data_IF_630929399874
#
_entry.id   IF_630929399874
#
_cell.length_a   1.000
_cell.length_b   1.000
_cell.length_c   1.000
_cell.angle_alpha   90.00
_cell.angle_beta   90.00
_cell.angle_gamma   90.00
#
_symmetry.space_group_name_H-M   'P 1'
#
loop_
_entity.id
_entity.type
_entity.pdbx_description
1 polymer ?
#
# COMPACT_ATOMS: atom_id res chain seq x y z
N UNK A 1 10.12 -20.77 32.99
CA UNK A 1 9.61 -21.33 31.95
C UNK A 1 10.14 -22.51 30.80
N UNK A 2 9.38 -23.07 30.80
CA UNK A 2 9.80 -24.60 29.66
C UNK A 2 9.73 -23.77 28.37
N UNK A 3 10.79 -24.61 27.45
CA UNK A 3 10.70 -24.42 26.05
C UNK A 3 9.35 -24.16 25.40
N UNK A 4 8.60 -25.17 25.83
CA UNK A 4 7.01 -25.30 25.16
C UNK A 4 6.63 -24.41 25.46
N UNK A 5 6.14 -24.11 26.70
CA UNK A 5 5.35 -22.72 26.90
C UNK A 5 6.22 -21.73 26.39
N UNK A 6 6.89 -21.23 26.04
CA UNK A 6 7.51 -19.89 25.68
C UNK A 6 7.26 -19.96 24.29
N UNK A 7 7.56 -21.40 23.82
CA UNK A 7 6.68 -21.24 21.81
C UNK A 7 5.15 -20.99 21.60
N UNK A 8 4.47 -21.69 22.95
CA UNK A 8 2.77 -21.48 22.72
C UNK A 8 2.84 -19.88 23.23
N UNK A 9 3.24 -19.25 23.66
CA UNK A 9 3.17 -17.85 24.25
C UNK A 9 4.26 -16.98 22.97
N UNK A 10 5.33 -17.13 22.44
CA UNK A 10 5.55 -16.59 20.67
C UNK A 10 4.44 -16.74 19.71
N UNK A 11 3.70 -17.87 19.80
CA UNK A 11 2.42 -18.18 18.92
C UNK A 11 1.76 -17.55 19.00
N UNK A 12 1.06 -17.41 20.39
CA UNK A 12 -0.40 -16.40 20.19
C UNK A 12 0.30 -15.03 20.16
N UNK A 13 1.71 -14.19 20.43
CA UNK A 13 2.28 -12.95 20.29
C UNK A 13 1.97 -13.03 18.21
N UNK A 14 2.91 -13.46 17.86
CA UNK A 14 3.44 -13.69 16.67
C UNK A 14 1.46 -13.97 15.82
N UNK A 15 0.58 -14.52 16.29
CA UNK A 15 -1.20 -14.25 15.64
C UNK A 15 -1.39 -13.25 15.75
N UNK A 16 -1.21 -12.27 17.35
CA UNK A 16 -1.93 -10.85 17.61
C UNK A 16 -1.01 -10.27 16.23
N UNK A 17 0.36 -10.31 16.36
CA UNK A 17 0.96 -8.98 15.25
C UNK A 17 -0.02 -9.30 13.58
N UNK A 18 0.03 -10.67 13.28
CA UNK A 18 -0.73 -10.93 11.67
C UNK A 18 -2.04 -10.54 11.98
N UNK A 19 -2.70 -10.39 13.23
CA UNK A 19 -4.34 -9.91 13.00
C UNK A 19 -4.12 -8.48 13.27
N UNK A 20 -3.24 -7.97 14.12
CA UNK A 20 -3.22 -6.56 14.16
C UNK A 20 -2.62 -5.89 12.80
N UNK A 21 -1.46 -6.63 12.09
CA UNK A 21 -1.42 -5.98 10.45
C UNK A 21 -2.26 -5.73 9.31
N UNK A 22 -3.53 -6.62 9.57
CA UNK A 22 -4.66 -6.69 8.78
C UNK A 22 -5.71 -5.54 9.27
N UNK A 23 -5.87 -4.90 10.74
CA UNK A 23 -6.56 -4.14 11.18
C UNK A 23 -6.16 -2.82 11.49
N UNK A 24 -4.85 -2.71 10.96
CA UNK A 24 -4.27 -1.85 11.36
C UNK A 24 -4.10 -1.15 9.73
N UNK A 25 -3.92 -1.95 8.84
CA UNK A 25 -3.97 -1.90 7.58
C UNK A 25 -5.34 -1.16 7.23
N UNK A 26 -6.65 -1.31 7.42
CA UNK A 26 -7.77 -1.09 7.32
C UNK A 26 -8.21 -0.01 7.87
N UNK A 27 -7.88 0.35 9.22
CA UNK A 27 -8.39 1.44 10.13
C UNK A 27 -7.55 2.93 9.67
N UNK A 28 -6.37 2.49 9.14
CA UNK A 28 -5.23 3.67 8.58
C UNK A 28 -6.38 3.99 7.38
N UNK A 29 -6.10 6.09 7.87
CA UNK A 29 -7.03 6.75 6.52
C UNK A 29 -5.81 6.92 5.84
N UNK A 30 -5.93 6.72 4.54
CA UNK A 30 -5.34 7.16 3.39
C UNK A 30 -4.98 8.91 3.28
N UNK A 31 -3.39 8.68 3.42
CA UNK A 31 -2.76 10.45 3.55
C UNK A 31 -2.90 11.14 2.58
N UNK A 32 -2.49 10.61 0.93
CA UNK A 32 -2.08 11.01 -0.06
C UNK A 32 -3.22 11.39 -1.30
N UNK A 33 -2.93 12.18 -2.09
CA UNK A 33 -3.98 12.64 -2.77
C UNK A 33 -3.30 11.78 -4.62
N UNK A 34 -4.63 11.76 -5.01
CA UNK A 34 -3.90 10.78 -6.93
C UNK A 34 -3.31 9.59 -6.46
N UNK A 35 -2.01 8.76 -7.41
CA UNK A 35 -1.91 7.57 -7.34
C UNK A 35 -0.68 6.98 -6.19
N UNK A 36 -0.50 7.65 -5.24
CA UNK A 36 -0.24 7.34 -4.09
C UNK A 36 -0.94 7.44 -2.90
N UNK A 37 -2.08 7.39 -3.33
CA UNK A 37 -3.47 7.01 -2.29
C UNK A 37 -3.35 6.04 -1.67
N UNK A 38 -3.28 5.72 -0.67
CA UNK A 38 -2.99 4.49 0.54
C UNK A 38 -1.55 3.66 0.78
N UNK A 39 -0.65 4.61 -0.27
CA UNK A 39 0.57 4.00 0.30
C UNK A 39 0.98 3.84 1.58
N UNK A 40 0.21 4.20 2.17
CA UNK A 40 0.64 4.77 3.73
C UNK A 40 0.09 3.72 4.42
N UNK A 41 -1.18 3.19 4.03
CA UNK A 41 -1.64 2.05 4.35
C UNK A 41 -0.56 0.69 4.31
N UNK A 42 -0.49 0.55 3.24
CA UNK A 42 0.59 -1.00 2.72
C UNK A 42 1.85 -0.47 3.11
N UNK A 43 2.38 0.46 3.68
CA UNK A 43 3.63 0.68 4.36
C UNK A 43 3.16 0.46 5.99
N UNK A 44 2.01 0.66 6.21
CA UNK A 44 1.89 0.26 7.73
C UNK A 44 1.87 -1.23 7.75
N UNK A 45 0.89 -1.67 7.22
CA UNK A 45 0.96 -3.28 7.16
C UNK A 45 2.37 -3.83 6.89
N UNK A 46 3.10 -3.56 5.80
CA UNK A 46 4.66 -4.33 6.02
C UNK A 46 5.68 -3.99 7.24
N UNK A 47 4.96 -2.96 7.93
CA UNK A 47 5.71 -2.61 9.00
C UNK A 47 5.14 -3.87 10.41
N UNK A 48 4.00 -4.16 10.33
CA UNK A 48 3.98 -4.97 10.93
C UNK A 48 3.80 -6.90 10.61
N UNK A 49 3.94 -6.99 8.95
CA UNK A 49 4.04 -8.14 8.71
C UNK A 49 5.82 -8.55 8.79
N UNK A 50 6.64 -7.57 9.03
CA UNK A 50 8.16 -7.11 9.31
C UNK A 50 7.83 -8.22 10.98
N UNK A 51 7.30 -7.45 12.09
CA UNK A 51 7.76 -7.50 13.35
C UNK A 51 6.26 -8.97 13.75
N UNK A 52 5.94 -9.54 12.52
CA UNK A 52 5.05 -10.80 12.51
C UNK A 52 5.89 -12.04 11.96
N UNK A 53 7.05 -11.54 10.90
CA UNK A 53 7.77 -12.43 10.33
C UNK A 53 9.04 -12.70 10.98
N UNK A 54 9.45 -11.76 12.06
CA UNK A 54 10.78 -12.32 12.96
C UNK A 54 10.28 -13.36 14.10
N UNK A 55 8.67 -13.08 14.59
CA UNK A 55 8.04 -13.67 15.54
C UNK A 55 8.18 -15.13 15.36
N UNK A 56 7.52 -15.55 13.93
CA UNK A 56 7.06 -16.85 12.94
C UNK A 56 8.08 -17.35 12.71
N UNK A 57 9.53 -16.46 12.41
CA UNK A 57 10.97 -17.12 12.10
C UNK A 57 11.21 -18.08 13.79
N UNK A 58 11.18 -17.39 14.72
CA UNK A 58 11.31 -17.85 16.22
C UNK A 58 10.83 -19.07 16.44
N UNK A 59 9.50 -19.03 16.54
CA UNK A 59 8.29 -19.58 16.79
C UNK A 59 8.42 -21.27 15.53
N UNK A 60 9.11 -21.16 14.55
CA UNK A 60 8.96 -22.19 13.95
C UNK A 60 10.18 -22.71 14.38
N UNK A 61 11.52 -21.88 14.78
CA UNK A 61 12.74 -22.98 14.89
C UNK A 61 12.67 -23.28 16.37
N UNK A 62 11.81 -22.57 17.07
CA UNK A 62 11.49 -23.48 18.23
C UNK A 62 10.28 -24.54 18.31
N UNK A 63 9.82 -24.81 17.11
CA UNK A 63 8.76 -25.57 16.80
C UNK A 63 9.76 -27.10 16.84
N UNK A 64 11.32 -27.26 16.41
CA UNK A 64 11.77 -28.27 16.59
C UNK A 64 12.48 -28.91 18.12
N UNK A 65 11.85 -28.08 18.98
CA UNK A 65 11.95 -28.93 20.14
C UNK A 65 10.61 -29.82 20.70
N UNK A 66 9.99 -29.83 20.14
CA UNK A 66 8.78 -30.36 20.31
C UNK A 66 8.87 -32.04 19.99
N UNK A 67 7.96 -32.79 20.48
CA UNK A 67 8.39 -33.93 19.77
C UNK A 67 7.55 -34.43 18.52
N UNK A 68 8.43 -35.32 17.64
CA UNK A 68 8.16 -35.63 16.80
C UNK A 68 6.57 -36.41 16.35
N UNK A 69 5.65 -35.87 15.94
CA UNK A 69 4.32 -36.30 15.88
C UNK A 69 3.44 -35.64 16.63
N UNK A 70 3.97 -34.60 17.27
CA UNK A 70 3.01 -33.77 18.13
C UNK A 70 2.19 -32.45 17.57
N UNK A 71 1.01 -32.33 17.57
CA UNK A 71 -0.14 -31.37 16.53
C UNK A 71 1.20 -30.20 16.75
N UNK A 72 1.49 -29.27 18.14
CA UNK A 72 2.05 -28.56 18.38
C UNK A 72 3.27 -27.97 17.65
N UNK A 73 4.31 -29.18 17.00
CA UNK A 73 5.22 -29.30 15.90
C UNK A 73 4.43 -28.93 14.77
N UNK A 74 3.47 -29.30 14.12
CA UNK A 74 2.48 -28.99 13.04
C UNK A 74 2.28 -27.26 12.75
N UNK A 75 1.70 -26.91 14.36
CA UNK A 75 1.04 -25.48 14.59
C UNK A 75 2.27 -23.98 14.20
N UNK A 76 3.96 -25.02 14.75
CA UNK A 76 4.63 -24.17 15.02
C UNK A 76 5.25 -23.79 13.22
N UNK A 77 4.96 -24.42 11.97
CA UNK A 77 5.28 -23.94 10.78
C UNK A 77 3.84 -23.25 10.21
N UNK A 78 2.89 -23.06 10.76
CA UNK A 78 1.63 -21.76 10.52
C UNK A 78 2.34 -20.62 9.99
N UNK A 79 3.00 -20.18 10.77
CA UNK A 79 3.75 -18.94 10.65
C UNK A 79 4.18 -18.50 8.88
N UNK A 80 5.65 -19.75 9.02
CA UNK A 80 5.81 -20.18 7.35
C UNK A 80 4.91 -20.17 6.50
N UNK A 81 4.01 -20.76 6.44
CA UNK A 81 2.49 -21.27 5.42
C UNK A 81 2.07 -19.86 5.02
N UNK A 82 1.71 -19.24 5.98
CA UNK A 82 1.21 -18.06 6.09
C UNK A 82 2.03 -16.97 5.53
N UNK A 83 3.17 -16.74 5.55
CA UNK A 83 4.08 -15.91 4.72
C UNK A 83 4.36 -16.43 3.46
N UNK A 84 4.27 -17.72 3.11
CA UNK A 84 4.29 -18.60 1.92
C UNK A 84 3.38 -17.95 1.04
N UNK A 85 2.01 -18.12 1.68
CA UNK A 85 0.68 -17.75 0.78
C UNK A 85 0.64 -16.00 0.91
N UNK A 86 0.94 -14.98 1.68
CA UNK A 86 1.08 -14.04 1.75
C UNK A 86 2.05 -13.60 0.05
N UNK A 87 2.99 -14.06 0.05
CA UNK A 87 3.66 -13.76 -0.75
C UNK A 87 3.70 -14.46 -2.76
N UNK A 88 3.16 -15.70 -2.36
CA UNK A 88 2.18 -15.98 -3.49
C UNK A 88 0.85 -15.20 -4.16
N UNK A 89 0.16 -14.95 -3.13
CA UNK A 89 -0.53 -13.61 -3.11
C UNK A 89 -0.53 -12.72 -3.88
N UNK A 90 0.99 -12.10 -3.01
CA UNK A 90 1.46 -10.84 -3.17
C UNK A 90 1.64 -11.25 -5.00
N UNK A 91 2.67 -11.84 -5.26
CA UNK A 91 3.13 -12.49 -6.90
C UNK A 91 2.28 -12.09 -7.46
N UNK A 92 0.84 -13.04 -7.70
CA UNK A 92 -0.22 -13.43 -8.40
C UNK A 92 -1.27 -11.75 -8.36
N UNK A 93 -1.32 -11.06 -7.43
CA UNK A 93 -1.54 -9.80 -7.65
C UNK A 93 -0.65 -9.21 -8.55
N UNK A 94 0.51 -8.70 -8.53
CA UNK A 94 1.37 -8.06 -9.71
C UNK A 94 1.08 -8.92 -10.74
N UNK A 95 1.35 -9.52 -11.11
CA UNK A 95 0.92 -11.18 -12.28
C UNK A 95 0.04 -10.66 -12.73
N UNK A 96 -1.42 -11.03 -11.75
CA UNK A 96 -2.62 -10.20 -13.04
C UNK A 96 -2.49 -8.52 -13.41
N UNK A 97 -2.23 -7.77 -12.86
CA UNK A 97 -2.13 -6.50 -12.75
C UNK A 97 -0.73 -6.27 -14.45
N UNK A 98 -0.40 -7.35 -14.44
CA UNK A 98 0.53 -7.38 -15.51
C UNK A 98 0.03 -7.99 -17.06
N UNK A 99 -0.98 -8.93 -16.50
CA UNK A 99 -1.63 -9.53 -17.65
C UNK A 99 -2.89 -8.36 -17.64
N UNK A 100 -3.61 -7.57 -17.02
CA UNK A 100 -4.33 -6.66 -17.53
C UNK A 100 -3.81 -5.18 -17.93
N UNK A 101 -2.76 -5.48 -18.46
CA UNK A 101 -2.52 -4.49 -19.56
C UNK A 101 -3.10 -3.66 -20.18
N UNK A 102 -4.01 -2.37 -20.21
CA UNK A 102 -4.80 -2.41 -21.45
C UNK A 102 -4.36 -1.79 -22.95
N UNK A 103 -4.78 -2.57 -23.69
CA UNK A 103 -4.11 -2.62 -25.36
C UNK A 103 -4.39 -1.39 -25.70
N UNK A 104 -4.59 -0.11 -25.08
CA UNK A 104 -5.18 1.21 -25.15
C UNK A 104 -4.31 2.76 -25.52
N UNK A 105 -3.32 2.24 -25.44
CA UNK A 105 -2.31 3.49 -25.92
C UNK A 105 -1.83 3.31 -27.30
N UNK A 106 -2.27 2.19 -27.84
CA UNK A 106 -1.62 2.31 -28.95
C UNK A 106 -2.31 2.74 -30.00
N UNK A 107 -3.84 3.39 -30.01
CA UNK A 107 -4.68 4.30 -30.58
C UNK A 107 -4.55 5.76 -30.04
N UNK A 108 -4.30 6.33 -29.36
CA UNK A 108 -3.59 7.32 -29.50
C UNK A 108 -2.64 8.22 -30.17
N UNK A 109 -2.53 7.78 -31.50
CA UNK A 109 -2.13 8.34 -32.28
C UNK A 109 -2.93 9.69 -32.27
N UNK A 110 -1.78 11.20 -32.28
CA UNK A 110 -2.90 12.62 -32.39
C UNK A 110 -3.10 12.55 -33.59
N UNK A 111 -4.30 12.52 -33.75
CA UNK A 111 -4.93 12.80 -35.19
C UNK A 111 -4.08 14.53 -35.63
N UNK A 112 -3.01 15.11 -36.21
CA UNK A 112 -2.71 15.84 -36.86
C UNK A 112 -4.07 16.71 -36.72
N UNK A 113 -4.68 17.54 -36.22
CA UNK A 113 -5.50 18.34 -36.26
C UNK A 113 -4.75 19.40 -36.74
N UNK A 114 -5.01 20.29 -38.68
CA UNK A 114 -4.17 21.45 -38.98
C UNK A 114 -4.63 22.47 -37.71
N UNK A 115 -3.35 23.13 -37.52
CA UNK A 115 -3.17 24.13 -36.24
C UNK A 115 -3.89 25.18 -37.62
N UNK A 116 -4.80 25.62 -37.88
CA UNK A 116 -5.93 26.81 -38.11
C UNK A 116 -6.69 27.25 -37.37
N UNK A 117 -6.88 27.74 -36.39
CA UNK A 117 -7.22 29.14 -36.32
C UNK A 117 -6.29 30.20 -35.43
N UNK A 118 -5.83 31.20 -36.11
CA UNK A 118 -5.46 32.47 -35.33
C UNK A 118 -6.54 32.58 -34.20
N UNK A 119 -5.97 32.54 -33.02
CA UNK A 119 -6.70 33.14 -31.86
C UNK A 119 -6.81 34.44 -31.86
N UNK A 120 -8.09 35.45 -32.79
CA UNK A 120 -8.98 36.47 -32.47
C UNK A 120 -8.56 37.07 -31.11
N UNK A 121 -6.82 37.78 -30.96
CA UNK A 121 -7.22 38.77 -29.97
C UNK A 121 -8.48 39.55 -29.70
N UNK A 122 -8.95 39.23 -28.55
CA UNK A 122 -9.99 40.40 -27.86
C UNK A 122 -9.40 41.37 -27.65
N UNK A 123 -9.59 42.58 -28.68
CA UNK A 123 -8.97 44.16 -27.90
C UNK A 123 -9.33 44.41 -26.32
N UNK A 124 -8.33 44.26 -25.90
CA UNK A 124 -8.22 44.78 -24.43
C UNK A 124 -8.25 46.47 -24.96
N UNK A 125 -9.62 47.31 -24.83
CA UNK A 125 -9.45 48.70 -24.73
C UNK A 125 -10.20 49.24 -23.52
N UNK A 126 -9.65 49.45 -22.07
CA UNK A 126 -9.65 50.50 -21.02
C UNK A 126 -10.91 50.92 -20.65
N UNK A 127 -11.66 50.51 -19.46
CA UNK A 127 -12.27 51.69 -18.85
C UNK A 127 -11.90 52.86 -18.70
N UNK A 128 -12.71 53.86 -18.52
CA UNK A 128 -12.05 55.12 -18.52
C UNK A 128 -11.22 55.10 -17.07
N UNK A 129 -10.53 55.84 -16.96
CA UNK A 129 -10.08 56.09 -15.35
C UNK A 129 -10.40 57.07 -15.14
N UNK A 130 -11.48 57.47 -14.14
CA UNK A 130 -11.77 58.69 -13.66
C UNK A 130 -10.76 59.71 -12.69
N UNK A 131 -10.35 60.67 -13.37
CA UNK A 131 -9.35 61.21 -12.72
C UNK A 131 -9.84 62.23 -11.58
N UNK A 132 -10.49 61.64 -10.55
CA UNK A 132 -10.87 62.95 -9.34
C UNK A 132 -9.53 63.87 -9.03
N UNK A 133 -10.21 65.23 -8.78
CA UNK A 133 -9.21 66.28 -9.05
C UNK A 133 -8.54 66.15 -7.22
N UNK A 134 -7.72 66.62 -7.05
CA UNK A 134 -7.30 66.85 -5.74
C UNK A 134 -7.55 68.01 -5.20
N UNK A 135 -7.98 68.06 -3.98
CA UNK A 135 -8.42 69.22 -3.18
C UNK A 135 -7.24 70.63 -3.60
N UNK A 136 -8.21 71.58 -3.90
CA UNK A 136 -7.61 72.90 -3.61
C UNK A 136 -7.76 73.38 -1.91
N UNK A 137 -6.74 74.02 -1.33
CA UNK A 137 -6.60 74.77 -0.25
C UNK A 137 -7.82 75.45 -0.22
#
# INVERSE_FOLDING_TARGET
MTKPTIAKFLFFVWGGLFIASFIMFTITPSKDFGLTAGYNRIEVFFRWQIAAGFVGIIVWLMGKNFNAGTFWRWMCRIPIIAAALLLLGLIALIASLSFFKPKQMQNLQPNPQPVTEPAISEPVTTAPVTIEPAPVE
#
